data_IF_826834763129
#
_entry.id   IF_826834763129
#
_cell.length_a   1.000
_cell.length_b   1.000
_cell.length_c   1.000
_cell.angle_alpha   90.00
_cell.angle_beta   90.00
_cell.angle_gamma   90.00
#
_symmetry.space_group_name_H-M   'P 1'
#
loop_
_entity.id
_entity.type
_entity.pdbx_description
1 polymer ?
#
# COMPACT_ATOMS: atom_id res chain seq x y z
N UNK A 1 19.77 -13.08 -5.90
CA UNK A 1 18.61 -12.53 -5.04
C UNK A 1 17.37 -13.69 -5.63
N UNK A 2 16.83 -14.45 -4.38
CA UNK A 2 15.77 -15.49 -4.62
C UNK A 2 14.80 -14.52 -4.73
N UNK A 3 13.77 -15.25 -5.48
CA UNK A 3 12.81 -14.30 -5.68
C UNK A 3 11.79 -13.96 -4.74
N UNK A 4 11.59 -15.12 -3.64
CA UNK A 4 10.94 -14.88 -2.37
C UNK A 4 11.33 -14.09 -1.68
N UNK A 5 12.83 -13.37 -1.65
CA UNK A 5 12.63 -12.31 -0.64
C UNK A 5 12.56 -10.93 -1.18
N UNK A 6 12.57 -11.13 -2.43
CA UNK A 6 12.16 -9.82 -2.94
C UNK A 6 10.42 -9.95 -2.95
N UNK A 7 9.77 -10.51 -2.67
CA UNK A 7 8.44 -10.61 -2.63
C UNK A 7 8.05 -10.43 -1.16
N UNK A 8 8.37 -11.41 -0.48
CA UNK A 8 8.40 -10.91 0.83
C UNK A 8 8.88 -9.12 1.61
N UNK A 9 9.77 -8.87 0.84
CA UNK A 9 9.92 -7.49 1.07
C UNK A 9 9.10 -6.91 0.73
N UNK A 10 8.82 -6.93 -0.64
CA UNK A 10 7.08 -6.02 -0.81
C UNK A 10 6.22 -5.99 -0.29
N UNK A 11 5.83 -6.84 0.26
CA UNK A 11 4.97 -7.29 0.95
C UNK A 11 4.89 -6.71 1.92
N UNK A 12 5.82 -6.68 3.29
CA UNK A 12 6.62 -5.88 4.25
C UNK A 12 5.91 -4.95 3.93
N UNK A 13 6.70 -4.22 2.96
CA UNK A 13 6.41 -2.36 2.66
C UNK A 13 5.52 -2.17 2.69
N UNK A 14 4.72 -2.91 1.61
CA UNK A 14 3.07 -2.24 1.73
C UNK A 14 2.08 -2.68 2.63
N UNK A 15 2.46 -3.81 3.64
CA UNK A 15 1.85 -3.45 4.80
C UNK A 15 2.12 -2.10 5.53
N UNK A 16 3.34 -2.19 5.72
CA UNK A 16 3.72 -0.74 6.57
C UNK A 16 3.26 0.42 6.13
N UNK A 17 3.00 0.58 4.68
CA UNK A 17 2.76 1.91 3.95
C UNK A 17 0.68 1.63 4.71
N UNK A 18 0.49 0.55 4.34
CA UNK A 18 -1.40 1.04 4.31
C UNK A 18 -1.82 0.95 5.90
N UNK A 19 -0.95 0.49 7.12
CA UNK A 19 -0.72 0.54 8.48
C UNK A 19 -0.83 2.24 8.73
N UNK A 20 0.48 2.91 8.31
CA UNK A 20 0.70 4.19 8.30
C UNK A 20 -0.66 5.33 7.95
N UNK A 21 -1.32 5.08 6.64
CA UNK A 21 -2.39 5.71 6.27
C UNK A 21 -3.13 5.29 7.05
N UNK A 22 -3.48 4.68 8.08
CA UNK A 22 -4.56 4.79 8.94
C UNK A 22 -4.11 5.84 9.88
N UNK A 23 -3.17 5.97 10.72
CA UNK A 23 -2.72 6.58 11.22
C UNK A 23 -2.67 7.73 10.98
N UNK A 24 -2.69 8.47 9.99
CA UNK A 24 -3.01 9.55 9.31
C UNK A 24 -4.37 10.26 9.71
N UNK A 25 -4.79 9.45 9.71
CA UNK A 25 -6.60 9.76 9.64
C UNK A 25 -7.12 10.54 11.15
N UNK A 26 -7.36 11.67 10.74
CA UNK A 26 -7.68 12.60 11.72
C UNK A 26 -9.00 12.29 12.60
N UNK A 27 -8.46 12.39 13.93
CA UNK A 27 -9.54 12.16 15.02
C UNK A 27 -10.79 13.53 14.89
N UNK A 28 -12.02 13.74 14.98
CA UNK A 28 -12.91 14.43 14.74
C UNK A 28 -12.83 15.08 16.06
N UNK A 29 -12.97 17.09 15.82
CA UNK A 29 -12.81 17.45 16.60
C UNK A 29 -13.58 18.57 16.93
N UNK A 30 -14.93 18.71 17.38
CA UNK A 30 -15.54 17.83 18.39
C UNK A 30 -15.40 16.69 18.34
N UNK A 31 -15.50 15.16 19.39
CA UNK A 31 -15.95 14.18 19.02
C UNK A 31 -17.40 13.91 19.09
N UNK A 32 -17.86 14.21 18.14
CA UNK A 32 -19.60 14.23 17.82
C UNK A 32 -19.93 13.41 16.49
N UNK A 33 -20.85 13.27 15.81
CA UNK A 33 -21.48 12.58 14.62
C UNK A 33 -21.17 13.64 13.96
N UNK A 34 -21.92 14.85 14.07
CA UNK A 34 -21.56 15.62 13.06
C UNK A 34 -19.83 15.88 12.90
N UNK A 35 -19.32 15.78 14.09
CA UNK A 35 -17.73 16.09 13.32
C UNK A 35 -16.64 15.16 12.44
N UNK A 36 -17.20 13.76 12.67
CA UNK A 36 -17.25 12.24 12.05
C UNK A 36 -17.56 12.60 10.60
N UNK A 37 -18.82 13.51 10.41
CA UNK A 37 -19.64 13.54 8.86
C UNK A 37 -18.70 14.62 8.32
N UNK A 38 -17.90 15.59 9.34
CA UNK A 38 -17.05 16.55 8.55
C UNK A 38 -15.71 15.98 7.69
N UNK A 39 -15.30 14.86 7.77
CA UNK A 39 -14.17 13.59 8.15
C UNK A 39 -14.41 12.98 6.80
N UNK A 40 -15.48 12.92 6.17
CA UNK A 40 -16.02 11.86 5.03
C UNK A 40 -15.36 11.87 4.14
N UNK A 41 -14.81 12.76 3.77
CA UNK A 41 -14.25 13.07 2.30
C UNK A 41 -12.97 12.66 2.69
N UNK A 42 -11.93 12.94 3.69
CA UNK A 42 -10.90 12.12 4.21
C UNK A 42 -11.22 10.78 4.30
N UNK A 43 -11.81 10.00 4.74
CA UNK A 43 -11.93 8.74 5.23
C UNK A 43 -12.47 8.03 3.81
N UNK A 44 -13.04 8.62 2.66
CA UNK A 44 -13.47 8.11 1.62
C UNK A 44 -11.75 8.01 0.95
N UNK A 45 -11.62 9.02 0.68
CA UNK A 45 -10.17 9.18 0.25
C UNK A 45 -8.88 8.32 0.58
N UNK A 46 -8.97 7.52 2.21
CA UNK A 46 -8.27 6.97 2.36
C UNK A 46 -9.12 5.32 1.90
N UNK A 47 -9.97 5.18 2.02
CA UNK A 47 -10.58 4.00 1.42
C UNK A 47 -10.33 3.93 0.26
N UNK A 48 -10.80 4.76 -0.90
CA UNK A 48 -9.75 5.07 -2.07
C UNK A 48 -8.47 4.51 -2.23
N UNK A 49 -7.36 5.03 -1.90
CA UNK A 49 -6.00 5.03 -1.35
C UNK A 49 -5.71 3.34 -1.11
N UNK A 50 -5.95 2.81 0.14
CA UNK A 50 -6.06 1.78 0.47
C UNK A 50 -7.00 0.18 -0.50
N UNK A 51 -7.73 0.58 -1.03
CA UNK A 51 -7.95 -0.06 -2.22
C UNK A 51 -7.10 -0.36 -3.89
N UNK A 52 -6.86 0.85 -3.79
CA UNK A 52 -6.00 1.15 -4.84
C UNK A 52 -4.43 0.49 -4.68
N UNK A 53 -3.84 1.03 -3.56
CA UNK A 53 -2.82 -0.15 -3.14
C UNK A 53 -2.85 -1.87 -2.76
N UNK A 54 -4.28 -2.06 -2.27
CA UNK A 54 -4.56 -3.75 -2.43
C UNK A 54 -4.58 -4.21 -3.80
N UNK A 55 -5.29 -3.34 -4.78
CA UNK A 55 -5.07 -4.11 -5.56
C UNK A 55 -3.58 -3.94 -6.76
N UNK A 56 -2.94 -2.99 -6.54
CA UNK A 56 -1.69 -2.79 -6.85
C UNK A 56 -0.51 -3.62 -6.45
N UNK A 57 -0.83 -4.25 -4.84
CA UNK A 57 -0.26 -5.61 -4.36
C UNK A 57 -0.80 -6.98 -5.00
N UNK A 58 -2.05 -6.76 -5.65
CA UNK A 58 -2.53 -8.18 -6.00
C UNK A 58 -1.84 -8.41 -7.25
N UNK A 59 -1.97 -7.42 -8.49
CA UNK A 59 -1.30 -7.05 -9.62
C UNK A 59 0.28 -7.40 -9.18
N UNK A 60 0.66 -7.16 -8.39
CA UNK A 60 2.63 -7.29 -8.12
C UNK A 60 2.40 -9.36 -8.04
N UNK A 61 1.35 -9.23 -6.86
CA UNK A 61 1.78 -10.35 -6.78
C UNK A 61 1.57 -11.82 -7.79
N UNK A 62 0.32 -11.29 -8.70
CA UNK A 62 0.12 -12.25 -9.83
C UNK A 62 1.52 -11.91 -10.74
N UNK A 63 2.16 -10.63 -11.12
CA UNK A 63 2.96 -10.70 -12.28
C UNK A 63 4.49 -11.79 -11.54
N UNK A 64 4.47 -11.33 -10.08
CA UNK A 64 5.60 -12.15 -10.05
C UNK A 64 5.53 -13.72 -10.38
N UNK A 65 4.26 -14.46 -10.40
CA UNK A 65 4.09 -15.89 -10.96
C UNK A 65 4.81 -15.83 -12.24
N UNK A 66 4.65 -15.12 -13.70
CA UNK A 66 5.48 -15.29 -14.28
C UNK A 66 6.70 -14.79 -14.55
N UNK A 67 7.27 -14.62 -13.60
CA UNK A 67 8.93 -13.58 -13.50
C UNK A 67 9.72 -14.95 -13.37
N UNK A 68 10.58 -15.91 -14.62
CA UNK A 68 11.24 -16.92 -14.07
C UNK A 68 12.81 -16.10 -13.77
N UNK A 69 12.98 -15.10 -14.17
CA UNK A 69 14.82 -14.47 -13.35
C UNK A 69 14.60 -13.36 -12.86
N UNK A 70 15.57 -12.83 -12.05
CA UNK A 70 15.68 -11.76 -11.18
C UNK A 70 16.97 -11.56 -11.41
N UNK A 71 17.22 -10.44 -11.85
CA UNK A 71 18.62 -9.39 -12.21
C UNK A 71 18.60 -8.23 -11.44
N UNK A 72 19.45 -7.46 -10.98
CA UNK A 72 20.01 -6.35 -10.14
C UNK A 72 18.74 -5.07 -10.84
N UNK A 73 18.93 -4.75 -11.83
CA UNK A 73 17.48 -3.70 -12.73
C UNK A 73 16.15 -4.33 -12.33
N UNK A 74 15.56 -5.39 -12.21
CA UNK A 74 14.80 -5.77 -11.91
C UNK A 74 14.61 -5.22 -10.40
N UNK A 75 15.46 -5.60 -9.30
CA UNK A 75 15.01 -5.35 -7.96
C UNK A 75 15.00 -3.29 -7.99
N UNK A 76 15.60 -2.96 -8.84
CA UNK A 76 15.83 -1.14 -8.62
C UNK A 76 14.44 -0.89 -9.17
N UNK A 77 13.84 -1.52 -10.59
CA UNK A 77 12.88 -1.29 -11.22
C UNK A 77 11.72 -1.34 -9.33
N UNK A 78 11.54 -2.24 -8.88
CA UNK A 78 10.80 -2.95 -8.02
C UNK A 78 10.82 -1.75 -7.19
N UNK A 79 11.81 -1.45 -6.63
CA UNK A 79 12.09 -0.06 -5.38
C UNK A 79 11.50 1.21 -6.01
N UNK A 80 11.93 1.19 -7.26
CA UNK A 80 11.64 3.02 -7.91
C UNK A 80 9.67 2.83 -7.68
N UNK A 81 9.91 1.55 -8.54
CA UNK A 81 7.82 1.07 -8.11
C UNK A 81 7.14 1.23 -6.85
N UNK A 82 7.94 1.60 -5.59
CA UNK A 82 8.04 1.90 -4.51
C UNK A 82 7.65 3.18 -3.75
N UNK A 83 8.43 3.78 -4.39
CA UNK A 83 8.52 5.10 -3.97
C UNK A 83 7.78 6.24 -4.73
#
# INVERSE_FOLDING_TARGET
MSKERLTTFIDAVLAIVMTILVLELRKPNPVTLNGFLDLKENFFAYILIFFWLGTMWGNLHNEWYSIKRINGRTVWATIISLM
#
